data_IF_734568370590
#
_entry.id   IF_734568370590
#
_cell.length_a   1.000
_cell.length_b   1.000
_cell.length_c   1.000
_cell.angle_alpha   90.00
_cell.angle_beta   90.00
_cell.angle_gamma   90.00
#
_symmetry.space_group_name_H-M   'P 1'
#
loop_
_entity.id
_entity.type
_entity.pdbx_description
1 polymer ?
#
# COMPACT_ATOMS: atom_id res chain seq x y z
N UNK A 1 -2.12 -9.16 13.82
CA UNK A 1 -1.08 -9.89 13.44
C UNK A 1 0.31 -9.93 13.35
N UNK A 2 1.00 -10.78 14.17
CA UNK A 2 2.59 -10.52 14.91
C UNK A 2 3.35 -10.80 13.91
N UNK A 3 3.22 -11.80 12.87
CA UNK A 3 4.23 -12.76 12.03
C UNK A 3 3.89 -13.36 10.93
N UNK A 4 4.29 -12.84 9.76
CA UNK A 4 4.23 -13.14 8.22
C UNK A 4 5.00 -13.23 7.63
N UNK A 5 5.05 -14.35 6.38
CA UNK A 5 5.32 -13.64 4.68
C UNK A 5 4.31 -13.86 3.78
N UNK A 6 4.18 -13.11 2.68
CA UNK A 6 3.39 -13.19 1.61
C UNK A 6 3.79 -12.70 0.53
N UNK A 7 3.38 -13.27 -0.71
CA UNK A 7 2.55 -14.73 -0.71
C UNK A 7 3.67 -15.97 -0.27
N UNK A 8 4.64 -15.90 -0.64
CA UNK A 8 6.18 -16.77 -0.63
C UNK A 8 7.09 -16.34 0.21
N UNK A 9 7.75 -17.36 0.64
CA UNK A 9 9.16 -17.39 0.85
C UNK A 9 10.41 -17.37 -0.19
N UNK A 10 10.29 -17.67 -1.69
CA UNK A 10 11.09 -17.98 -2.58
C UNK A 10 12.11 -17.02 -2.28
N UNK A 11 13.69 -17.68 -2.52
CA UNK A 11 14.95 -16.79 -2.65
C UNK A 11 14.31 -16.09 -3.84
N UNK A 12 15.19 -14.96 -3.18
CA UNK A 12 15.38 -13.46 -4.22
C UNK A 12 14.08 -12.85 -5.21
N UNK A 13 12.79 -13.42 -4.49
CA UNK A 13 11.95 -12.87 -4.77
C UNK A 13 11.04 -11.22 -4.41
N UNK A 14 11.66 -10.61 -3.80
CA UNK A 14 11.58 -9.53 -2.81
C UNK A 14 10.94 -8.35 -3.99
N UNK A 15 11.74 -8.75 -5.06
CA UNK A 15 11.60 -7.63 -6.30
C UNK A 15 10.26 -7.81 -7.40
N UNK A 16 10.07 -9.43 -7.01
CA UNK A 16 9.13 -9.94 -8.17
C UNK A 16 7.60 -8.77 -8.59
N UNK A 17 7.56 -8.28 -9.68
CA UNK A 17 6.41 -7.28 -10.25
C UNK A 17 5.55 -7.65 -11.10
N UNK A 18 3.98 -8.28 -11.25
CA UNK A 18 3.39 -7.44 -9.98
C UNK A 18 3.48 -8.21 -8.85
N UNK A 19 3.94 -9.60 -8.53
CA UNK A 19 3.90 -9.99 -7.16
C UNK A 19 3.82 -9.64 -5.53
N UNK A 20 4.63 -8.40 -5.93
CA UNK A 20 5.03 -7.55 -4.27
C UNK A 20 3.60 -7.00 -4.34
N UNK A 21 2.27 -6.91 -5.28
CA UNK A 21 1.34 -6.09 -4.66
C UNK A 21 0.66 -6.84 -3.95
N UNK A 22 0.49 -8.10 -4.06
CA UNK A 22 0.19 -9.68 -3.06
C UNK A 22 0.30 -9.00 -1.56
N UNK A 23 1.68 -8.37 -1.36
CA UNK A 23 1.73 -7.60 0.20
C UNK A 23 0.71 -6.80 0.81
N UNK A 24 0.38 -5.35 -0.26
CA UNK A 24 -0.51 -4.53 0.30
C UNK A 24 -2.14 -4.96 0.15
N UNK A 25 -1.97 -5.76 -0.81
CA UNK A 25 -3.23 -6.49 -0.75
C UNK A 25 -3.46 -7.42 0.62
N UNK A 26 -2.55 -8.16 0.95
CA UNK A 26 -2.79 -8.81 2.07
C UNK A 26 -2.51 -7.78 3.12
N UNK A 27 -1.94 -6.76 3.12
CA UNK A 27 -2.11 -5.54 4.93
C UNK A 27 -3.62 -5.25 4.92
N UNK A 28 -4.45 -4.54 3.67
CA UNK A 28 -5.84 -4.33 3.36
C UNK A 28 -6.64 -5.41 3.81
N UNK A 29 -6.37 -6.50 3.49
CA UNK A 29 -7.39 -7.24 3.61
C UNK A 29 -7.52 -7.20 5.58
N UNK A 30 -6.18 -7.48 6.26
CA UNK A 30 -5.90 -7.51 7.43
C UNK A 30 -6.36 -6.35 8.11
N UNK A 31 -6.17 -5.12 7.31
CA UNK A 31 -6.92 -4.17 8.23
C UNK A 31 -8.02 -3.79 8.40
N UNK A 32 -9.16 -4.73 7.17
CA UNK A 32 -10.07 -3.89 6.78
C UNK A 32 -11.23 -5.45 6.45
N UNK A 33 -11.12 -6.36 6.70
CA UNK A 33 -11.15 -7.69 7.07
C UNK A 33 -10.99 -8.58 8.69
N UNK A 34 -9.84 -8.25 8.76
CA UNK A 34 -9.54 -8.73 10.40
C UNK A 34 -8.92 -8.11 11.11
N UNK A 35 -9.84 -6.90 11.09
CA UNK A 35 -10.06 -5.71 11.97
C UNK A 35 -8.05 -5.59 12.87
N UNK A 36 -7.60 -5.97 12.48
CA UNK A 36 -5.97 -5.96 12.77
C UNK A 36 -5.31 -4.75 13.30
N UNK A 37 -4.73 -4.25 14.30
CA UNK A 37 -4.70 -2.94 14.79
C UNK A 37 -3.21 -3.01 14.69
N UNK A 38 -2.30 -4.39 14.35
CA UNK A 38 -0.95 -4.12 14.11
C UNK A 38 -0.66 -5.01 12.84
N UNK A 39 0.30 -5.31 11.77
CA UNK A 39 0.97 -6.19 10.98
C UNK A 39 2.56 -6.12 11.09
N UNK A 40 3.07 -7.34 11.13
CA UNK A 40 4.40 -7.29 11.46
C UNK A 40 4.67 -8.74 10.74
N UNK A 41 5.64 -8.03 9.65
CA UNK A 41 6.12 -9.15 8.86
C UNK A 41 7.57 -10.32 9.65
N UNK A 42 7.64 -10.91 9.27
CA UNK A 42 8.62 -12.17 9.49
C UNK A 42 10.34 -11.18 9.67
N UNK A 43 11.43 -11.66 8.89
CA UNK A 43 12.38 -11.29 8.70
C UNK A 43 12.27 -10.31 8.10
N UNK A 44 12.95 -9.12 8.18
CA UNK A 44 13.06 -7.76 8.09
C UNK A 44 13.70 -7.43 6.64
N UNK A 45 14.70 -7.88 7.41
CA UNK A 45 16.04 -8.25 6.10
C UNK A 45 16.18 -9.34 5.33
N UNK A 46 16.05 -9.99 4.42
CA UNK A 46 16.05 -10.99 4.06
C UNK A 46 15.90 -10.88 2.14
N UNK A 47 16.04 -11.77 2.18
CA UNK A 47 16.17 -11.99 0.24
C UNK A 47 14.39 -12.09 -0.69
N UNK A 48 13.86 -12.58 0.45
CA UNK A 48 12.05 -12.21 0.23
C UNK A 48 11.22 -11.17 1.31
N UNK A 49 12.24 -10.42 2.19
CA UNK A 49 11.47 -9.77 2.81
C UNK A 49 11.51 -7.83 2.21
N UNK A 50 11.22 -7.02 3.14
CA UNK A 50 11.13 -5.70 2.93
C UNK A 50 12.27 -5.04 2.74
N UNK A 51 13.16 -5.43 3.37
CA UNK A 51 14.43 -5.39 3.16
C UNK A 51 15.39 -6.17 2.59
N UNK A 52 16.13 -6.40 1.15
CA UNK A 52 16.91 -6.85 0.76
C UNK A 52 18.33 -7.07 1.42
N UNK A 53 19.26 -8.21 1.50
CA UNK A 53 20.66 -7.98 1.91
C UNK A 53 21.37 -6.87 1.64
N UNK A 54 21.36 -6.28 0.83
CA UNK A 54 21.81 -5.25 0.13
C UNK A 54 21.61 -4.10 1.12
N UNK A 55 20.72 -3.84 2.07
CA UNK A 55 20.40 -3.37 2.77
C UNK A 55 19.17 -2.04 2.03
N UNK A 56 18.74 -2.23 0.86
CA UNK A 56 17.95 -1.48 0.08
C UNK A 56 16.69 -1.89 0.12
N UNK A 57 15.67 -1.23 0.04
CA UNK A 57 14.51 -1.09 0.38
C UNK A 57 13.46 -2.21 -1.15
N UNK A 58 13.19 -3.19 -0.29
CA UNK A 58 12.36 -4.43 -1.69
C UNK A 58 10.97 -4.10 -2.35
N UNK A 59 10.34 -4.10 -3.50
CA UNK A 59 9.11 -3.73 -4.00
C UNK A 59 8.08 -4.17 -2.77
N UNK A 60 8.25 -5.48 -2.33
CA UNK A 60 7.63 -5.67 -1.03
C UNK A 60 7.52 -4.62 0.20
N UNK A 61 8.96 -4.07 0.23
CA UNK A 61 8.88 -3.20 1.18
C UNK A 61 8.55 -1.98 0.90
N UNK A 62 8.48 -1.64 -0.47
CA UNK A 62 7.66 -0.43 -0.91
C UNK A 62 6.16 -0.54 -0.51
N UNK A 63 5.46 -1.73 -1.13
CA UNK A 63 4.13 -2.08 -0.61
C UNK A 63 3.90 -2.03 0.81
N UNK A 64 4.29 -1.71 2.24
CA UNK A 64 4.60 -1.72 3.25
C UNK A 64 4.76 -0.29 3.51
N UNK A 65 5.63 -0.14 2.93
CA UNK A 65 5.82 1.46 3.09
C UNK A 65 4.71 2.40 3.15
N UNK A 66 3.67 2.25 2.14
CA UNK A 66 2.63 3.61 1.89
C UNK A 66 1.35 2.65 2.93
N UNK A 67 1.62 1.73 3.73
CA UNK A 67 0.70 1.66 5.40
C UNK A 67 2.00 2.48 6.29
N UNK A 68 2.96 2.23 6.49
CA UNK A 68 3.82 2.58 7.64
C UNK A 68 4.06 3.94 7.70
N UNK A 69 4.38 4.41 6.69
CA UNK A 69 4.85 5.78 6.59
C UNK A 69 3.66 6.54 6.77
N UNK A 70 2.58 6.70 6.07
CA UNK A 70 1.39 7.65 6.15
C UNK A 70 0.61 7.12 7.23
N UNK A 71 -0.01 6.03 7.32
CA UNK A 71 -1.11 5.52 8.88
C UNK A 71 0.08 5.36 10.43
N UNK A 72 0.14 6.70 10.69
CA UNK A 72 1.12 6.81 11.94
C UNK A 72 0.27 6.01 13.10
N UNK A 73 0.93 5.57 14.31
CA UNK A 73 0.53 5.01 15.92
C UNK A 73 -0.65 6.13 15.92
N UNK A 74 -2.06 5.39 16.50
CA UNK A 74 -2.66 6.56 17.02
C UNK A 74 -3.81 6.83 15.50
N UNK A 75 -3.26 6.50 14.44
CA UNK A 75 -4.58 6.75 13.50
C UNK A 75 -5.54 5.42 13.73
N UNK A 76 -6.96 6.15 13.32
CA UNK A 76 -8.11 5.32 13.44
C UNK A 76 -8.83 4.76 12.12
N UNK A 77 -8.63 3.44 11.59
CA UNK A 77 -9.55 3.16 10.22
C UNK A 77 -10.63 3.85 10.48
N UNK A 78 -11.24 3.87 9.17
CA UNK A 78 -12.81 4.87 9.10
C UNK A 78 -13.34 3.84 8.08
N UNK A 79 -14.95 4.32 7.99
CA UNK A 79 -15.41 3.68 6.85
C UNK A 79 -15.17 4.25 5.77
N UNK A 80 -15.23 3.63 4.63
CA UNK A 80 -14.64 3.29 3.09
C UNK A 80 -15.52 2.13 2.50
N UNK A 81 -15.62 2.43 1.01
CA UNK A 81 -15.92 1.66 -0.08
C UNK A 81 -14.66 0.73 -0.29
N UNK A 82 -14.60 -0.59 0.05
CA UNK A 82 -12.87 -1.36 0.34
C UNK A 82 -13.10 -2.20 -0.82
N UNK A 83 -14.08 -2.36 -1.86
CA UNK A 83 -13.72 -2.91 -3.51
C UNK A 83 -14.88 -2.00 -4.54
N UNK A 84 -14.42 -1.04 -5.02
CA UNK A 84 -14.94 -0.14 -5.43
C UNK A 84 -15.08 -1.00 -7.21
N UNK A 85 -14.38 -1.24 -7.52
CA UNK A 85 -13.88 -2.15 -8.21
C UNK A 85 -13.24 -3.91 -8.25
N UNK A 86 -13.78 -4.64 -9.50
CA UNK A 86 -12.80 -5.91 -9.15
C UNK A 86 -11.35 -5.19 -9.59
N UNK A 87 -10.55 -6.27 -8.39
CA UNK A 87 -8.94 -5.95 -8.75
C UNK A 87 -8.41 -4.37 -8.00
N UNK A 88 -9.47 -3.60 -7.32
CA UNK A 88 -9.24 -1.80 -6.94
C UNK A 88 -9.48 -2.57 -5.42
N UNK A 89 -8.72 -2.31 -4.53
CA UNK A 89 -8.82 -2.38 -3.06
C UNK A 89 -8.57 -0.67 -2.30
N UNK A 90 -9.48 -0.27 -1.31
CA UNK A 90 -9.49 0.76 -1.03
C UNK A 90 -9.25 0.75 0.91
N UNK A 91 -8.36 1.61 1.38
CA UNK A 91 -8.59 1.49 2.80
C UNK A 91 -8.75 3.11 3.43
N UNK A 92 -9.31 3.51 4.29
CA UNK A 92 -8.77 4.70 4.98
C UNK A 92 -8.77 5.27 6.22
N UNK A 93 -7.73 5.79 6.68
CA UNK A 93 -7.54 6.37 8.05
C UNK A 93 -7.77 7.54 8.27
N UNK A 94 -7.98 7.86 9.56
CA UNK A 94 -8.12 9.57 10.05
C UNK A 94 -7.22 9.67 11.40
N UNK A 95 -6.33 10.59 11.62
CA UNK A 95 -5.44 11.38 12.53
C UNK A 95 -4.66 12.47 12.20
N UNK A 96 -4.35 12.91 13.10
CA UNK A 96 -3.66 14.18 13.03
C UNK A 96 -4.22 15.31 12.33
N UNK A 97 -5.51 15.49 11.82
CA UNK A 97 -6.12 16.33 10.88
C UNK A 97 -5.90 15.82 9.95
N UNK A 98 -5.57 14.84 9.22
CA UNK A 98 -5.54 14.12 7.97
C UNK A 98 -6.06 12.82 7.50
N UNK A 99 -6.50 12.67 6.63
CA UNK A 99 -7.25 11.40 6.14
C UNK A 99 -6.37 10.74 4.98
N UNK A 100 -5.57 9.56 5.26
CA UNK A 100 -5.21 8.94 4.66
C UNK A 100 -5.78 7.85 3.69
N UNK A 101 -5.76 7.99 2.73
CA UNK A 101 -5.92 6.94 1.72
C UNK A 101 -4.95 5.81 1.04
N UNK A 102 -5.15 4.91 1.33
CA UNK A 102 -4.21 3.94 0.68
C UNK A 102 -5.08 2.88 -0.59
N UNK A 103 -4.79 2.97 -2.04
CA UNK A 103 -5.89 2.82 -3.23
C UNK A 103 -4.83 1.67 -3.82
N UNK A 104 -5.04 -0.08 -4.12
CA UNK A 104 -4.42 -0.73 -4.94
C UNK A 104 -5.02 -1.08 -5.99
N UNK A 105 -3.80 -1.08 -6.81
CA UNK A 105 -5.04 -1.44 -8.16
C UNK A 105 -4.31 -2.71 -8.81
N UNK A 106 -4.88 -3.91 -9.08
CA UNK A 106 -4.16 -4.97 -9.30
C UNK A 106 -4.24 -5.28 -10.93
N UNK A 107 -5.75 -4.04 -11.23
CA UNK A 107 -5.53 -4.75 -13.19
C UNK A 107 -4.44 -4.77 -13.93
N UNK A 108 -4.63 -6.03 -14.56
CA UNK A 108 -3.52 -5.67 -15.61
C UNK A 108 -4.13 -5.91 -17.19
N UNK A 109 -3.63 -4.05 -17.01
CA UNK A 109 -3.96 -3.18 -18.46
C UNK A 109 -2.70 -3.78 -19.78
N UNK A 110 -3.36 -4.58 -20.83
CA UNK A 110 -2.25 -5.10 -21.55
C UNK A 110 -2.14 -3.89 -22.50
N UNK A 111 -1.23 -2.71 -22.12
CA UNK A 111 -0.25 -2.27 -22.74
C UNK A 111 1.20 -2.10 -22.53
N UNK A 112 2.09 -2.39 -23.46
CA UNK A 112 3.16 -2.89 -23.69
C UNK A 112 4.32 -1.50 -23.14
N UNK A 113 5.44 -1.89 -22.58
CA UNK A 113 6.37 -0.81 -22.38
C UNK A 113 6.62 -0.02 -21.13
N UNK A 114 7.71 -0.33 -20.30
CA UNK A 114 8.27 0.36 -19.23
C UNK A 114 8.56 1.74 -19.46
N UNK A 115 7.39 2.25 -18.40
CA UNK A 115 7.87 3.43 -17.59
C UNK A 115 6.61 3.34 -16.87
N UNK A 116 7.00 3.82 -15.80
CA UNK A 116 5.68 4.44 -14.70
C UNK A 116 5.20 5.53 -14.72
N UNK A 117 4.47 5.70 -16.14
CA UNK A 117 3.99 6.82 -16.66
C UNK A 117 2.22 6.63 -17.40
N UNK A 118 1.31 7.31 -16.42
CA UNK A 118 0.22 7.21 -17.13
C UNK A 118 -0.79 6.10 -17.57
N UNK A 119 -1.44 5.36 -17.04
CA UNK A 119 -2.74 4.97 -16.81
C UNK A 119 -2.66 3.42 -15.62
N UNK A 120 -3.26 3.77 -14.28
CA UNK A 120 -3.57 3.00 -13.64
C UNK A 120 -2.63 2.16 -12.99
N UNK A 121 -1.38 1.16 -13.12
CA UNK A 121 -0.93 0.36 -12.26
C UNK A 121 -0.03 0.82 -11.65
N UNK A 122 -0.51 1.74 -10.63
CA UNK A 122 0.44 1.90 -9.44
C UNK A 122 -0.48 2.39 -8.31
N UNK A 123 -0.01 2.18 -7.55
CA UNK A 123 -0.23 1.55 -6.21
C UNK A 123 0.02 3.32 -5.44
N UNK A 124 -0.71 3.74 -4.76
CA UNK A 124 -0.81 5.31 -4.14
C UNK A 124 -1.25 5.52 -3.13
N UNK A 125 -0.72 5.99 -2.12
CA UNK A 125 -1.38 6.95 -1.07
C UNK A 125 -1.47 8.07 -1.47
N UNK A 126 -2.74 9.13 -0.95
CA UNK A 126 -2.91 10.03 -0.98
C UNK A 126 -3.31 10.27 0.49
N UNK A 127 -2.43 11.81 0.97
CA UNK A 127 -2.93 12.52 2.09
C UNK A 127 -3.48 13.26 2.29
N UNK A 128 -4.87 13.29 2.49
CA UNK A 128 -5.69 14.96 2.44
C UNK A 128 -5.82 15.22 3.72
N UNK A 129 -5.62 16.92 3.81
CA UNK A 129 -5.93 17.92 5.02
C UNK A 129 -7.34 18.35 5.13
N UNK A 130 -7.86 18.36 6.50
CA UNK A 130 -9.12 18.25 7.10
C UNK A 130 -9.47 19.57 6.24
N UNK A 131 -8.61 20.92 6.07
CA UNK A 131 -8.67 22.05 5.50
C UNK A 131 -9.54 22.14 3.77
N UNK A 132 -9.15 20.89 3.42
CA UNK A 132 -9.26 21.02 1.74
C UNK A 132 -10.68 20.65 1.42
N UNK A 133 -11.65 20.13 2.32
CA UNK A 133 -12.83 19.16 2.16
C UNK A 133 -14.01 20.32 1.43
N UNK A 134 -14.01 21.81 2.41
CA UNK A 134 -14.77 22.70 1.83
C UNK A 134 -14.86 23.43 0.19
N UNK A 135 -13.83 23.54 -0.36
CA UNK A 135 -13.65 23.98 -1.64
C UNK A 135 -13.75 22.01 -3.27
N UNK A 136 -14.83 21.93 -3.72
CA UNK A 136 -14.68 20.98 -4.76
C UNK A 136 -13.97 21.01 -6.15
N UNK A 137 -12.89 21.50 -6.04
CA UNK A 137 -12.16 21.70 -6.87
C UNK A 137 -10.43 21.78 -6.55
N UNK A 138 -10.33 21.10 -5.57
CA UNK A 138 -8.79 21.21 -5.02
C UNK A 138 -7.71 20.10 -5.41
N UNK A 139 -6.55 20.56 -6.97
CA UNK A 139 -6.00 19.25 -7.14
C UNK A 139 -5.10 18.39 -6.42
N UNK A 140 -5.64 17.40 -5.97
CA UNK A 140 -5.29 16.15 -4.98
C UNK A 140 -3.74 15.82 -5.86
N UNK A 141 -2.56 16.16 -4.73
CA UNK A 141 -1.22 16.13 -5.24
C UNK A 141 -0.99 14.01 -4.90
N UNK A 142 -0.95 13.43 -5.98
CA UNK A 142 -0.69 12.12 -5.67
C UNK A 142 0.81 11.64 -5.43
N UNK A 143 1.00 11.70 -4.02
CA UNK A 143 2.70 11.32 -3.53
C UNK A 143 2.44 9.75 -3.81
N UNK A 144 3.44 9.29 -5.30
CA UNK A 144 3.78 8.28 -6.10
C UNK A 144 5.00 7.70 -5.08
N UNK A 145 5.57 7.07 -4.22
CA UNK A 145 7.01 6.77 -3.78
C UNK A 145 7.60 5.81 -5.29
N UNK A 146 8.78 6.69 -6.02
CA UNK A 146 9.31 5.96 -6.95
C UNK A 146 10.33 5.04 -6.40
#
# INVERSE_FOLDING_TARGET
>A
MTEVYYPNSDNNSADRWPEALGVSEHIHHSMVEGDFQAYVWWYIRRSYGPMKEDGLISKRGYNMAHFSKFVRPGYVRIDATKSPEPNVFVSAYKGNNQVVIVAINKKQYRSQSALCDAKWNCFASIKMDYKQQQQPSARYRLKYIR
#
